data_IF_860758874704
#
_entry.id   IF_860758874704
#
_cell.length_a   1.000
_cell.length_b   1.000
_cell.length_c   1.000
_cell.angle_alpha   90.00
_cell.angle_beta   90.00
_cell.angle_gamma   90.00
#
_symmetry.space_group_name_H-M   'P 1'
#
loop_
_entity.id
_entity.type
_entity.pdbx_description
1 polymer ?
#
# COMPACT_ATOMS: atom_id res chain seq x y z
N UNK A 1 2.47 -12.96 -3.58
CA UNK A 1 4.07 -11.81 -3.50
C UNK A 1 4.07 -11.73 -1.97
N UNK A 2 5.19 -11.13 -1.73
CA UNK A 2 6.14 -10.50 -0.90
C UNK A 2 5.42 -9.66 -0.12
N UNK A 3 4.87 -10.06 0.82
CA UNK A 3 3.40 -9.12 1.56
C UNK A 3 4.84 -7.57 2.47
N UNK A 4 6.03 -8.29 2.99
CA UNK A 4 6.75 -7.95 3.72
C UNK A 4 7.60 -6.44 2.94
N UNK A 5 7.98 -7.09 1.78
CA UNK A 5 8.63 -6.69 0.97
C UNK A 5 7.59 -5.50 0.42
N UNK A 6 6.45 -6.09 -0.03
CA UNK A 6 5.70 -4.60 -0.36
C UNK A 6 5.55 -3.32 0.83
N UNK A 7 5.13 -3.76 1.82
CA UNK A 7 5.21 -2.73 2.31
C UNK A 7 6.24 -1.42 2.84
N UNK A 8 7.59 -2.43 3.07
CA UNK A 8 8.75 -1.31 3.28
C UNK A 8 9.20 -0.53 1.73
N UNK A 9 8.96 -1.37 0.96
CA UNK A 9 9.13 -0.93 -0.78
C UNK A 9 8.10 0.41 -0.73
N UNK A 10 6.76 0.65 -0.29
CA UNK A 10 6.11 1.24 -0.29
C UNK A 10 6.82 2.63 0.50
N UNK A 11 6.51 2.14 1.54
CA UNK A 11 7.24 3.31 2.83
C UNK A 11 8.46 4.21 1.77
N UNK A 12 9.37 3.71 1.43
CA UNK A 12 10.84 4.60 0.49
C UNK A 12 10.58 4.97 -0.24
N UNK A 13 9.41 4.26 -1.20
CA UNK A 13 9.16 4.80 -2.56
C UNK A 13 8.21 6.35 -2.26
N UNK A 14 7.21 6.21 -1.11
CA UNK A 14 6.68 7.75 -0.33
C UNK A 14 7.57 8.24 -0.19
N UNK A 15 8.64 7.90 0.68
CA UNK A 15 9.71 9.35 1.37
C UNK A 15 10.15 9.87 -0.04
N UNK A 16 10.68 8.82 -0.89
CA UNK A 16 11.17 9.33 -2.47
C UNK A 16 10.25 10.51 -3.33
N UNK A 17 8.94 9.78 -3.21
CA UNK A 17 7.96 11.08 -3.91
C UNK A 17 7.90 10.78 -5.21
N UNK A 18 7.13 11.52 -6.12
CA UNK A 18 7.29 11.46 -7.97
C UNK A 18 6.76 10.08 -8.55
N UNK A 19 6.93 9.63 -9.76
CA UNK A 19 6.52 8.98 -10.49
C UNK A 19 6.45 7.37 -10.34
N UNK A 20 7.80 7.54 -9.62
CA UNK A 20 8.15 6.22 -9.32
C UNK A 20 7.19 5.80 -7.95
N UNK A 21 6.68 6.58 -7.22
CA UNK A 21 5.87 6.26 -6.13
C UNK A 21 4.15 6.44 -6.49
N UNK A 22 4.17 7.17 -7.55
CA UNK A 22 2.59 7.47 -8.08
C UNK A 22 2.70 6.08 -8.99
N UNK A 23 3.61 5.26 -9.79
CA UNK A 23 3.32 4.28 -10.58
C UNK A 23 3.09 3.11 -9.47
N UNK A 24 4.02 2.98 -8.38
CA UNK A 24 4.02 1.77 -7.44
C UNK A 24 2.88 1.71 -6.50
N UNK A 25 2.44 2.90 -5.94
CA UNK A 25 1.15 3.36 -5.38
C UNK A 25 -0.03 2.13 -5.94
N UNK A 26 0.14 2.98 -7.75
CA UNK A 26 -1.25 2.63 -8.24
C UNK A 26 -0.99 1.24 -8.61
N UNK A 27 -0.38 0.24 -8.98
CA UNK A 27 0.07 -0.62 -9.04
C UNK A 27 -0.25 -1.87 -7.89
N UNK A 28 0.17 -1.37 -6.93
CA UNK A 28 0.08 -1.78 -5.58
C UNK A 28 -1.41 -1.71 -5.19
N UNK A 29 -2.01 -0.72 -4.76
CA UNK A 29 -3.47 -0.58 -4.72
C UNK A 29 -4.35 -0.98 -5.72
N UNK A 30 -4.03 -1.70 -7.16
CA UNK A 30 -5.01 -2.64 -7.28
C UNK A 30 -4.47 -3.87 -7.18
N UNK A 31 -3.61 -4.65 -6.92
CA UNK A 31 -2.97 -5.95 -6.83
C UNK A 31 -3.60 -5.96 -5.64
N UNK A 32 -3.71 -5.45 -4.35
CA UNK A 32 -4.05 -5.74 -3.34
C UNK A 32 -5.83 -5.82 -3.32
N UNK A 33 -6.21 -4.74 -4.01
CA UNK A 33 -8.03 -4.71 -3.94
C UNK A 33 -8.14 -5.84 -4.68
N UNK A 34 -7.64 -6.17 -5.96
CA UNK A 34 -8.22 -7.19 -6.33
C UNK A 34 -7.86 -8.45 -5.94
N UNK A 35 -6.67 -8.63 -5.31
CA UNK A 35 -6.59 -10.14 -4.64
C UNK A 35 -6.91 -10.42 -3.36
N UNK A 36 -7.93 -9.28 -2.88
CA UNK A 36 -8.78 -9.21 -1.32
C UNK A 36 -9.75 -10.22 -1.78
N UNK A 37 -10.14 -11.15 -0.53
CA UNK A 37 -11.51 -11.85 -0.44
C UNK A 37 -12.73 -11.26 -0.63
N UNK A 38 -13.78 -11.12 -1.33
CA UNK A 38 -14.20 -10.25 -1.23
C UNK A 38 -15.92 -10.77 -0.80
N UNK A 39 -15.94 -12.26 -0.70
CA UNK A 39 -17.40 -12.61 0.19
C UNK A 39 -16.60 -13.66 1.18
N UNK A 40 -17.47 -14.28 2.12
CA UNK A 40 -17.88 -15.12 2.67
C UNK A 40 -17.17 -14.78 4.22
N UNK A 41 -16.29 -15.64 5.34
CA UNK A 41 -15.86 -15.34 6.73
C UNK A 41 -14.75 -14.17 6.72
N UNK A 42 -13.70 -14.27 5.42
CA UNK A 42 -12.59 -13.95 5.29
C UNK A 42 -12.97 -12.71 4.25
N UNK A 43 -14.08 -12.18 4.55
CA UNK A 43 -14.49 -11.05 3.45
C UNK A 43 -13.28 -9.54 3.88
N UNK A 44 -12.87 -9.18 2.50
CA UNK A 44 -11.46 -7.88 3.41
C UNK A 44 -10.12 -8.17 3.66
N UNK A 45 -10.44 -9.70 4.14
CA UNK A 45 -8.85 -10.28 4.61
C UNK A 45 -7.99 -10.67 3.03
N UNK A 46 -6.83 -10.84 3.02
CA UNK A 46 -6.07 -11.97 2.20
C UNK A 46 -5.59 -12.90 2.53
N UNK A 47 -5.12 -14.23 1.83
CA UNK A 47 -4.64 -15.35 2.04
C UNK A 47 -3.42 -15.33 2.63
N UNK A 48 -3.24 -16.14 3.64
CA UNK A 48 -1.62 -16.47 3.78
C UNK A 48 -0.85 -17.10 2.53
N UNK A 49 -1.84 -18.02 2.03
CA UNK A 49 -1.01 -19.32 1.05
C UNK A 49 -0.26 -18.39 -0.12
N UNK A 50 0.83 -19.12 -0.40
CA UNK A 50 1.97 -18.28 -1.05
C UNK A 50 2.92 -17.18 -1.03
N UNK A 51 2.67 -16.54 0.42
CA UNK A 51 3.17 -15.68 0.93
C UNK A 51 4.13 -15.97 1.24
N UNK A 52 5.59 -15.64 1.16
CA UNK A 52 6.25 -15.26 2.43
C UNK A 52 6.29 -15.25 3.71
N UNK A 53 6.63 -16.14 4.60
CA UNK A 53 6.47 -15.98 6.32
C UNK A 53 4.72 -16.40 6.12
N UNK A 54 3.49 -16.36 5.42
CA UNK A 54 2.55 -16.54 5.36
C UNK A 54 1.74 -17.89 6.08
N UNK A 55 2.48 -18.66 6.37
CA UNK A 55 2.54 -20.13 6.96
C UNK A 55 2.65 -19.90 8.54
N UNK A 56 3.61 -18.94 9.02
CA UNK A 56 4.18 -18.79 10.86
C UNK A 56 3.28 -17.18 10.98
N UNK A 57 3.33 -16.31 10.01
CA UNK A 57 2.44 -15.25 10.61
C UNK A 57 1.04 -15.62 10.29
N UNK A 58 0.26 -15.96 9.29
CA UNK A 58 -0.87 -16.37 9.18
C UNK A 58 -1.78 -15.66 8.40
N UNK A 59 -2.95 -15.27 8.67
CA UNK A 59 -3.95 -14.38 7.51
C UNK A 59 -3.64 -13.05 8.42
N UNK A 60 -3.50 -12.72 9.64
CA UNK A 60 -3.36 -11.18 10.11
C UNK A 60 -2.17 -10.85 10.20
N UNK A 61 -1.42 -11.38 9.78
CA UNK A 61 0.00 -10.86 9.63
C UNK A 61 -0.21 -10.34 7.98
N UNK A 62 -0.70 -11.11 6.88
CA UNK A 62 -0.63 -11.01 5.39
C UNK A 62 -1.69 -9.77 5.55
N UNK A 63 -2.63 -9.85 5.95
CA UNK A 63 -3.80 -8.68 6.53
C UNK A 63 -3.38 -7.58 6.81
N UNK A 64 -2.27 -7.65 7.89
CA UNK A 64 -2.21 -6.29 8.74
C UNK A 64 -1.06 -5.14 7.66
N UNK A 65 -0.40 -6.28 7.02
CA UNK A 65 0.75 -5.40 6.39
C UNK A 65 0.13 -5.52 4.65
N UNK A 66 -0.79 -5.92 4.38
CA UNK A 66 -1.18 -5.51 2.95
C UNK A 66 -2.68 -3.82 4.02
N UNK A 67 -3.06 -3.79 4.47
CA UNK A 67 -3.85 -2.57 5.21
C UNK A 67 -2.57 -1.39 4.97
N UNK A 68 -1.65 -1.96 5.68
CA UNK A 68 -0.58 -0.92 6.10
C UNK A 68 0.25 -0.44 4.85
N UNK A 69 0.10 -1.48 3.64
CA UNK A 69 0.47 -1.05 2.28
C UNK A 69 -0.13 0.02 1.61
N UNK A 70 -1.99 -0.56 2.02
CA UNK A 70 -2.95 0.55 1.54
C UNK A 70 -2.63 2.07 1.86
N UNK A 71 -2.82 2.61 3.31
CA UNK A 71 -2.85 3.45 3.70
C UNK A 71 -1.26 4.42 4.21
N UNK A 72 -0.29 3.99 3.06
CA UNK A 72 1.05 4.41 3.13
C UNK A 72 0.68 6.28 2.52
N UNK A 73 0.33 6.19 1.27
CA UNK A 73 -0.34 7.31 0.52
C UNK A 73 -0.96 8.49 1.72
N UNK A 74 -2.01 7.83 2.65
CA UNK A 74 -2.98 8.38 3.61
C UNK A 74 -2.16 8.60 4.95
N UNK A 75 -1.49 8.20 5.10
CA UNK A 75 -0.67 8.16 6.69
C UNK A 75 0.00 9.36 6.97
N UNK A 76 0.66 9.83 5.77
CA UNK A 76 2.03 10.69 5.41
C UNK A 76 1.17 11.58 4.84
N UNK A 77 0.51 12.58 5.57
CA UNK A 77 0.41 14.01 5.04
C UNK A 77 1.60 14.67 3.80
N UNK A 78 1.20 14.77 2.68
CA UNK A 78 2.24 15.12 1.94
C UNK A 78 3.01 16.58 2.42
N UNK A 79 4.09 16.22 3.47
CA UNK A 79 4.68 17.24 4.23
C UNK A 79 5.25 18.53 3.74
N UNK A 80 5.32 18.43 2.10
CA UNK A 80 5.41 19.02 0.94
C UNK A 80 4.30 19.38 -0.03
N UNK A 81 3.49 19.30 0.46
CA UNK A 81 2.49 20.32 -0.53
C UNK A 81 2.08 21.82 -0.04
N UNK A 82 3.64 22.17 -0.40
CA UNK A 82 3.17 23.55 -0.44
C UNK A 82 2.03 23.72 -1.53
N UNK A 83 0.79 24.25 -0.81
CA UNK A 83 -0.22 24.95 -1.37
C UNK A 83 -0.03 25.38 -2.65
N UNK A 84 -0.62 25.14 -3.74
CA UNK A 84 0.08 25.95 -4.64
C UNK A 84 -0.92 27.09 -4.38
N UNK A 85 -0.86 28.02 -3.41
CA UNK A 85 -1.71 29.23 -3.27
C UNK A 85 -0.84 30.12 -4.73
N UNK A 86 -2.08 30.40 -5.00
CA UNK A 86 -1.84 31.08 -6.18
C UNK A 86 -0.71 31.77 -6.66
N UNK A 87 0.09 31.01 -8.15
CA UNK A 87 0.62 32.02 -8.96
C UNK A 87 -0.34 31.83 -10.09
N UNK A 88 -1.52 33.11 -10.21
CA UNK A 88 -1.47 33.88 -11.15
C UNK A 88 -0.67 34.44 -11.33
N UNK A 89 0.47 34.60 -12.50
CA UNK A 89 1.00 36.01 -13.23
C UNK A 89 1.55 35.34 -14.24
N UNK A 90 0.92 35.60 -15.24
CA UNK A 90 1.58 35.59 -16.96
C UNK A 90 1.36 34.65 -17.82
#
# INVERSE_FOLDING_TARGET
>A
GDIYFYYYATQVLHHLEGNNFDLWNHRMREHLIRTQEKDGEFKGSWKPDGVPHGNTGGRLYVTSLSMLTLQVPYRHLPMYRLFKIGRSSD
#
